data_IF_848621440248
#
_entry.id   IF_848621440248
#
_cell.length_a   1.000
_cell.length_b   1.000
_cell.length_c   1.000
_cell.angle_alpha   90.00
_cell.angle_beta   90.00
_cell.angle_gamma   90.00
#
_symmetry.space_group_name_H-M   'P 1'
#
loop_
_entity.id
_entity.type
_entity.pdbx_description
1 polymer ?
#
# COMPACT_ATOMS: atom_id res chain seq x y z
N UNK A 1 -74.49 6.60 24.74
CA UNK A 1 -73.56 5.71 25.69
C UNK A 1 -72.39 5.38 25.72
N UNK A 2 -71.44 5.57 26.68
CA UNK A 2 -70.44 5.11 26.90
C UNK A 2 -69.70 6.36 27.35
N UNK A 3 -69.39 6.55 28.59
CA UNK A 3 -69.18 7.86 29.61
C UNK A 3 -67.61 7.38 30.05
N UNK A 4 -67.26 7.97 30.60
CA UNK A 4 -65.94 8.25 31.39
C UNK A 4 -64.46 7.98 30.40
N UNK A 5 -62.92 8.63 30.52
CA UNK A 5 -62.64 8.96 31.56
C UNK A 5 -62.51 10.29 31.74
N UNK A 6 -62.21 11.19 32.93
CA UNK A 6 -61.01 11.34 34.33
C UNK A 6 -59.59 11.06 33.26
N UNK A 7 -58.40 12.20 33.82
CA UNK A 7 -58.09 12.88 34.71
C UNK A 7 -57.06 13.71 34.36
N UNK A 8 -56.02 14.94 34.81
CA UNK A 8 -56.27 15.61 36.15
C UNK A 8 -55.48 16.76 36.29
N UNK A 9 -55.20 17.46 37.10
CA UNK A 9 -54.33 18.37 37.27
C UNK A 9 -54.19 19.60 36.24
N UNK A 10 -54.04 21.16 37.03
CA UNK A 10 -53.09 22.43 36.64
C UNK A 10 -52.38 22.43 38.66
N UNK A 11 -51.12 22.93 38.21
CA UNK A 11 -50.53 23.44 39.27
C UNK A 11 -49.43 24.46 38.47
N UNK A 12 -48.88 25.74 39.45
CA UNK A 12 -49.08 26.80 38.86
C UNK A 12 -47.39 26.90 38.76
N UNK A 13 -46.56 28.41 38.26
CA UNK A 13 -45.59 28.98 39.02
C UNK A 13 -44.97 29.27 39.95
N UNK A 14 -43.74 29.28 40.16
CA UNK A 14 -43.10 30.65 40.55
C UNK A 14 -41.79 30.67 40.77
N UNK A 15 -41.36 31.89 40.46
CA UNK A 15 -39.71 32.97 40.16
C UNK A 15 -38.83 32.61 41.47
N UNK A 16 -37.99 32.34 41.16
CA UNK A 16 -36.58 32.67 41.03
C UNK A 16 -36.01 33.80 41.72
N UNK A 17 -35.14 33.49 43.32
CA UNK A 17 -33.94 34.46 43.28
C UNK A 17 -32.85 33.53 44.24
N UNK A 18 -31.87 34.38 44.35
CA UNK A 18 -30.64 34.67 45.55
C UNK A 18 -29.47 33.52 45.90
N UNK A 19 -28.47 33.46 45.10
CA UNK A 19 -27.33 33.96 45.37
C UNK A 19 -26.39 33.06 46.39
N UNK A 20 -25.90 32.27 45.79
CA UNK A 20 -24.09 31.68 45.98
C UNK A 20 -23.75 32.18 47.42
N UNK A 21 -22.93 31.49 48.24
CA UNK A 21 -21.47 31.32 48.48
C UNK A 21 -21.06 30.47 48.55
N UNK A 22 -20.11 29.78 47.67
CA UNK A 22 -19.65 28.37 47.04
C UNK A 22 -18.50 28.41 45.97
N UNK A 23 -17.63 28.91 45.12
CA UNK A 23 -17.49 28.90 44.07
C UNK A 23 -16.12 29.23 43.72
N UNK A 24 -15.33 30.15 44.52
CA UNK A 24 -14.02 30.56 44.42
C UNK A 24 -12.66 29.80 44.50
N UNK A 25 -12.57 28.06 45.16
CA UNK A 25 -11.62 27.78 45.72
C UNK A 25 -11.01 26.52 44.73
N UNK A 26 -11.84 26.04 43.36
CA UNK A 26 -11.87 25.14 42.77
C UNK A 26 -11.48 25.41 40.83
N UNK A 27 -12.18 27.26 40.55
CA UNK A 27 -11.77 27.20 39.25
C UNK A 27 -9.99 27.56 38.74
N UNK A 28 -9.13 27.87 39.82
CA UNK A 28 -7.58 28.16 39.62
C UNK A 28 -6.85 27.01 38.85
N UNK A 29 -7.13 26.11 39.85
CA UNK A 29 -6.57 24.69 39.94
C UNK A 29 -6.75 23.85 38.19
N UNK A 30 -7.64 24.58 38.02
CA UNK A 30 -8.15 23.86 36.59
C UNK A 30 -7.75 24.98 35.12
N UNK A 31 -7.23 25.91 35.74
CA UNK A 31 -6.87 27.35 34.46
C UNK A 31 -5.09 26.82 34.26
N UNK A 32 -4.36 25.94 35.51
CA UNK A 32 -3.04 25.89 35.28
C UNK A 32 -2.67 24.55 34.55
N UNK A 33 -3.86 23.56 34.75
CA UNK A 33 -3.57 22.29 33.86
C UNK A 33 -3.71 22.25 32.38
N UNK A 34 -4.52 23.75 32.36
CA UNK A 34 -4.82 23.63 30.77
C UNK A 34 -3.50 24.70 29.89
N UNK A 35 -2.87 25.47 30.71
CA UNK A 35 -2.05 26.74 30.66
C UNK A 35 -0.24 26.00 30.51
N UNK A 36 0.18 24.98 31.12
CA UNK A 36 0.95 24.48 31.16
C UNK A 36 0.99 23.00 29.75
N UNK A 37 0.42 23.28 29.05
CA UNK A 37 -0.43 21.72 28.34
C UNK A 37 -0.21 22.62 27.08
N UNK A 38 0.31 23.81 26.04
CA UNK A 38 0.33 24.25 24.88
C UNK A 38 1.86 24.64 24.60
N UNK A 39 2.72 24.72 25.34
CA UNK A 39 4.13 25.16 25.20
C UNK A 39 5.04 23.90 24.44
N UNK A 40 4.86 22.68 24.96
CA UNK A 40 4.88 21.50 24.33
C UNK A 40 4.79 21.17 22.87
N UNK A 41 4.62 22.05 21.83
CA UNK A 41 4.56 21.62 20.45
C UNK A 41 5.71 20.75 19.78
N UNK A 42 5.75 19.97 20.31
CA UNK A 42 7.30 19.09 19.94
C UNK A 42 6.17 17.89 19.17
N UNK A 43 5.47 18.64 17.40
CA UNK A 43 4.71 17.83 16.84
C UNK A 43 4.84 16.14 16.34
N UNK A 44 6.41 15.72 16.55
CA UNK A 44 7.24 14.65 16.46
C UNK A 44 7.12 14.03 17.91
N UNK A 45 6.58 12.95 18.62
CA UNK A 45 7.27 12.08 19.71
C UNK A 45 8.79 12.13 19.69
N UNK A 46 9.70 11.81 20.69
CA UNK A 46 10.73 11.88 20.15
C UNK A 46 11.09 10.62 20.28
N UNK A 47 11.12 9.52 18.97
CA UNK A 47 10.77 8.21 18.85
C UNK A 47 10.34 7.79 17.18
N UNK A 48 9.77 8.58 16.59
CA UNK A 48 8.52 8.44 15.89
C UNK A 48 9.48 8.09 14.54
N UNK A 49 11.05 8.23 14.21
CA UNK A 49 11.76 7.51 13.45
C UNK A 49 12.71 6.59 13.71
N UNK A 50 12.68 6.15 15.00
CA UNK A 50 13.29 4.64 15.98
C UNK A 50 13.03 3.64 14.87
N UNK A 51 13.40 3.21 14.66
CA UNK A 51 13.38 1.02 13.78
C UNK A 51 12.61 0.31 14.75
N UNK A 52 12.60 0.68 16.00
CA UNK A 52 11.72 -0.02 17.01
C UNK A 52 10.00 0.07 17.02
N UNK A 53 10.40 1.65 17.17
CA UNK A 53 8.47 2.13 16.81
C UNK A 53 8.17 2.00 15.66
N UNK A 54 9.00 1.56 14.51
CA UNK A 54 8.55 1.39 13.02
C UNK A 54 7.31 0.64 13.02
N UNK A 55 6.22 1.37 13.29
CA UNK A 55 4.53 0.30 12.49
C UNK A 55 4.70 0.15 11.17
N UNK A 56 5.46 -0.82 10.65
CA UNK A 56 5.30 -1.40 9.29
C UNK A 56 3.86 -2.17 9.06
N UNK A 57 2.85 -1.34 9.01
CA UNK A 57 1.64 -2.06 8.58
C UNK A 57 1.61 -3.23 6.92
N UNK A 58 1.11 -3.92 7.59
CA UNK A 58 1.65 -5.68 7.04
C UNK A 58 2.35 -5.18 5.54
N UNK A 59 3.71 -6.04 5.39
CA UNK A 59 3.79 -5.07 4.01
C UNK A 59 3.75 -6.27 2.82
N UNK A 60 2.90 -6.59 2.15
CA UNK A 60 2.39 -7.33 0.96
C UNK A 60 1.58 -8.15 1.76
N UNK A 61 0.64 -8.21 2.61
CA UNK A 61 -0.71 -8.74 2.76
C UNK A 61 -1.93 -8.61 1.66
N UNK A 62 -1.77 -7.73 0.91
CA UNK A 62 -2.23 -7.28 -0.42
C UNK A 62 -2.61 -9.01 -1.66
N UNK A 63 -3.73 -9.33 -1.60
CA UNK A 63 -3.96 -10.05 -2.94
C UNK A 63 -2.49 -10.43 -4.07
N UNK A 64 -2.00 -11.26 -3.95
CA UNK A 64 -0.65 -11.23 -4.90
C UNK A 64 -1.55 -12.03 -6.69
N UNK A 65 -0.74 -11.37 -7.88
CA UNK A 65 -0.93 -12.20 -8.62
C UNK A 65 -0.38 -13.39 -8.95
N UNK A 66 -1.34 -14.38 -9.34
CA UNK A 66 -0.80 -15.94 -9.57
C UNK A 66 -0.01 -16.07 -10.26
N UNK A 67 1.32 -17.37 -10.68
CA UNK A 67 1.73 -17.36 -11.47
C UNK A 67 1.40 -17.73 -12.75
N UNK A 68 0.30 -18.18 -12.93
CA UNK A 68 -0.36 -18.63 -13.98
C UNK A 68 -0.36 -17.10 -15.05
N UNK A 69 -0.73 -16.40 -14.21
CA UNK A 69 -0.96 -14.83 -15.23
C UNK A 69 0.28 -14.00 -15.16
N UNK A 70 1.27 -14.69 -14.20
CA UNK A 70 2.61 -14.05 -14.25
C UNK A 70 3.40 -14.10 -15.50
N UNK A 71 2.89 -15.86 -15.78
CA UNK A 71 3.70 -16.26 -16.92
C UNK A 71 3.34 -16.22 -18.48
N UNK A 72 1.59 -15.64 -18.66
CA UNK A 72 0.67 -15.49 -19.70
C UNK A 72 1.41 -13.59 -19.61
N UNK A 73 2.12 -13.10 -18.66
CA UNK A 73 2.59 -11.54 -18.89
C UNK A 73 4.01 -11.84 -19.20
N UNK A 74 4.31 -12.95 -18.77
CA UNK A 74 6.37 -12.66 -19.44
C UNK A 74 6.05 -13.71 -21.10
N UNK A 75 4.98 -14.36 -21.52
CA UNK A 75 5.12 -14.24 -23.30
C UNK A 75 4.61 -13.32 -23.76
N UNK A 76 4.05 -12.32 -23.59
CA UNK A 76 3.19 -11.26 -24.01
C UNK A 76 4.96 -9.82 -24.11
N UNK A 77 5.54 -10.24 -22.63
CA UNK A 77 6.51 -9.05 -22.67
C UNK A 77 7.53 -9.97 -24.17
N UNK A 78 7.75 -11.29 -23.97
CA UNK A 78 8.92 -11.57 -25.13
C UNK A 78 8.86 -11.51 -26.25
N UNK A 79 7.83 -11.71 -26.87
CA UNK A 79 7.32 -11.29 -28.05
C UNK A 79 7.57 -10.24 -28.52
N UNK A 80 6.87 -8.87 -27.64
CA UNK A 80 7.29 -7.49 -28.11
C UNK A 80 8.79 -7.23 -28.10
N UNK A 81 9.59 -8.12 -27.21
CA UNK A 81 11.10 -7.77 -27.58
C UNK A 81 11.69 -8.31 -28.47
N UNK A 82 11.55 -9.50 -29.34
CA UNK A 82 11.77 -10.21 -30.23
C UNK A 82 10.80 -8.78 -31.76
N UNK A 83 9.74 -8.68 -31.93
CA UNK A 83 9.48 -7.83 -32.52
C UNK A 83 8.61 -7.00 -31.98
N UNK A 84 9.27 -5.35 -32.54
CA UNK A 84 8.38 -4.33 -31.67
C UNK A 84 7.21 -3.79 -32.31
N UNK A 85 6.40 -4.07 -33.33
CA UNK A 85 4.92 -4.34 -34.41
C UNK A 85 4.31 -5.20 -32.89
N UNK A 86 4.64 -6.28 -32.71
CA UNK A 86 3.79 -7.03 -31.86
C UNK A 86 4.03 -6.77 -30.00
N UNK A 87 4.98 -5.37 -30.31
CA UNK A 87 5.09 -4.97 -28.52
C UNK A 87 3.16 -4.46 -27.27
N UNK A 88 2.64 -5.69 -26.91
CA UNK A 88 1.94 -5.61 -26.17
C UNK A 88 1.95 -4.22 -24.81
N UNK A 89 0.86 -3.54 -25.15
CA UNK A 89 0.62 -2.93 -24.30
C UNK A 89 0.03 -3.35 -23.27
N UNK A 90 -0.07 -2.92 -21.93
CA UNK A 90 -0.95 -3.41 -20.66
C UNK A 90 -2.54 -3.66 -21.13
N UNK A 91 -3.00 -2.47 -21.83
CA UNK A 91 -4.27 -2.52 -22.36
C UNK A 91 -4.59 -3.85 -23.32
N UNK A 92 -3.74 -4.17 -23.95
CA UNK A 92 -3.59 -5.72 -24.80
C UNK A 92 -3.63 -6.93 -24.24
N UNK A 93 -2.59 -6.62 -23.22
CA UNK A 93 -2.20 -7.80 -21.94
C UNK A 93 -3.68 -7.81 -21.28
N UNK A 94 -4.80 -7.18 -20.85
CA UNK A 94 -5.35 -7.15 -19.99
C UNK A 94 -6.93 -7.90 -20.91
N UNK A 95 -6.67 -7.36 -22.32
CA UNK A 95 -8.08 -7.74 -23.36
C UNK A 95 -8.03 -9.20 -23.27
N UNK A 96 -6.58 -9.53 -23.09
CA UNK A 96 -6.31 -11.22 -23.72
C UNK A 96 -6.40 -11.82 -22.02
N UNK A 97 -5.96 -11.43 -20.85
CA UNK A 97 -6.52 -12.12 -20.15
C UNK A 97 -7.87 -11.96 -19.63
N UNK A 98 -8.80 -11.12 -20.17
CA UNK A 98 -9.99 -11.15 -20.43
C UNK A 98 -10.83 -11.85 -21.35
N UNK A 99 -10.46 -12.24 -22.46
CA UNK A 99 -10.69 -13.55 -23.64
C UNK A 99 -10.33 -15.12 -23.08
N UNK A 100 -9.15 -14.88 -21.86
CA UNK A 100 -8.91 -16.15 -21.22
C UNK A 100 -9.47 -16.10 -19.77
N UNK A 101 -10.01 -15.80 -19.35
CA UNK A 101 -11.54 -16.24 -18.32
C UNK A 101 -12.84 -16.01 -19.03
N UNK A 102 -13.29 -15.69 -20.36
CA UNK A 102 -14.20 -16.20 -21.25
C UNK A 102 -13.99 -17.52 -21.70
N UNK A 103 -13.05 -17.74 -21.86
CA UNK A 103 -12.30 -19.21 -22.31
C UNK A 103 -13.05 -20.51 -21.39
N UNK A 104 -12.94 -19.88 -19.99
CA UNK A 104 -12.50 -20.75 -18.60
C UNK A 104 -11.63 -20.91 -18.54
N UNK A 105 -10.42 -20.50 -18.92
CA UNK A 105 -8.58 -20.84 -18.37
C UNK A 105 -8.16 -20.08 -17.48
N UNK A 106 -8.69 -18.88 -17.18
CA UNK A 106 -8.31 -18.85 -15.87
C UNK A 106 -10.23 -17.67 -14.80
N UNK A 107 -9.56 -17.84 -13.97
CA UNK A 107 -10.46 -17.11 -12.43
C UNK A 107 -10.91 -15.85 -13.05
N UNK A 108 -12.05 -15.00 -12.71
CA UNK A 108 -12.51 -13.76 -12.77
C UNK A 108 -11.48 -13.42 -11.47
N UNK A 109 -11.10 -13.73 -10.52
CA UNK A 109 -10.84 -13.80 -9.58
C UNK A 109 -8.94 -13.16 -9.28
N UNK A 110 -8.24 -14.23 -10.50
CA UNK A 110 -7.09 -13.82 -11.14
C UNK A 110 -6.78 -12.71 -11.88
N UNK A 111 -7.37 -11.73 -12.07
CA UNK A 111 -7.58 -11.01 -13.59
C UNK A 111 -6.47 -9.61 -12.44
N UNK A 112 -5.82 -8.94 -12.79
CA UNK A 112 -4.96 -7.74 -12.49
C UNK A 112 -5.32 -6.43 -12.79
N UNK A 113 -5.66 -5.57 -11.88
CA UNK A 113 -6.37 -4.16 -12.69
C UNK A 113 -5.09 -3.88 -13.74
N UNK A 114 -5.60 -2.82 -14.37
CA UNK A 114 -4.36 -2.46 -15.29
C UNK A 114 -3.47 -1.86 -14.58
N UNK A 115 -3.51 -1.00 -13.79
CA UNK A 115 -2.43 -0.25 -12.87
C UNK A 115 -1.57 -1.51 -12.78
N UNK A 116 -1.91 -2.50 -12.03
CA UNK A 116 -0.57 -3.91 -11.51
C UNK A 116 0.39 -4.42 -12.71
N UNK A 117 -1.06 -4.40 -14.14
CA UNK A 117 -0.02 -4.76 -15.14
C UNK A 117 0.94 -3.72 -15.62
N UNK A 118 0.67 -2.63 -15.53
CA UNK A 118 1.60 -0.70 -15.82
C UNK A 118 2.49 -1.17 -14.66
N UNK A 119 2.81 -1.75 -13.31
CA UNK A 119 2.93 -1.49 -12.53
C UNK A 119 4.20 -2.62 -12.45
N UNK A 120 3.68 -3.81 -12.98
CA UNK A 120 4.67 -5.11 -13.28
C UNK A 120 5.53 -4.80 -14.49
N UNK A 121 4.62 -4.33 -16.16
CA UNK A 121 5.67 -4.28 -16.90
C UNK A 121 7.14 -3.74 -16.68
N UNK A 122 6.61 -2.20 -15.81
CA UNK A 122 8.14 -1.61 -15.71
C UNK A 122 8.82 -2.23 -14.80
N UNK A 123 8.31 -2.82 -13.59
CA UNK A 123 9.40 -3.67 -12.69
C UNK A 123 9.76 -4.77 -13.63
N UNK A 124 9.71 -5.49 -14.46
CA UNK A 124 9.68 -6.34 -15.09
C UNK A 124 10.83 -5.48 -16.50
N UNK A 125 10.48 -4.90 -17.50
CA UNK A 125 11.48 -4.60 -17.83
C UNK A 125 12.56 -3.72 -17.14
N UNK A 126 12.64 -3.04 -16.04
CA UNK A 126 13.90 -2.30 -15.10
C UNK A 126 14.53 -4.08 -14.47
N UNK A 127 13.91 -5.42 -14.61
CA UNK A 127 15.06 -6.25 -14.17
C UNK A 127 15.36 -6.74 -15.14
N UNK A 128 14.48 -7.03 -16.82
CA UNK A 128 15.25 -7.44 -17.52
C UNK A 128 16.33 -6.65 -17.65
N UNK A 129 16.42 -5.90 -17.73
CA UNK A 129 17.46 -4.71 -18.40
C UNK A 129 18.89 -4.37 -17.13
N UNK A 130 18.59 -4.77 -16.10
CA UNK A 130 19.34 -5.01 -15.01
C UNK A 130 20.23 -6.60 -14.92
N UNK A 131 19.46 -7.55 -16.04
CA UNK A 131 20.12 -9.01 -15.72
C UNK A 131 21.01 -9.21 -17.19
N UNK A 132 20.41 -8.18 -18.23
CA UNK A 132 21.11 -8.40 -19.76
C UNK A 132 22.73 -7.27 -19.04
N UNK A 133 22.35 -6.63 -18.20
CA UNK A 133 23.60 -5.75 -17.78
C UNK A 133 24.76 -6.50 -16.82
N UNK A 134 23.75 -8.04 -16.45
CA UNK A 134 24.92 -8.24 -15.79
C UNK A 134 25.63 -9.99 -15.86
N UNK A 135 24.72 -10.40 -17.62
CA UNK A 135 25.12 -11.56 -18.14
C UNK A 135 26.70 -11.34 -18.63
N UNK A 136 27.08 -10.02 -19.40
CA UNK A 136 28.28 -9.96 -19.90
C UNK A 136 29.60 -9.90 -18.81
N UNK A 137 28.93 -9.21 -17.16
CA UNK A 137 29.98 -9.26 -16.33
C UNK A 137 30.20 -10.55 -15.80
N UNK A 138 28.91 -11.71 -15.80
CA UNK A 138 29.55 -13.27 -15.25
C UNK A 138 30.31 -13.68 -16.32
N UNK A 139 29.95 -14.10 -17.72
CA UNK A 139 30.60 -14.13 -18.68
C UNK A 139 32.40 -14.18 -18.75
N UNK A 140 32.42 -12.85 -18.30
CA UNK A 140 33.97 -12.35 -18.14
C UNK A 140 34.25 -12.83 -16.87
N UNK A 141 33.78 -12.93 -15.94
CA UNK A 141 34.51 -13.56 -14.64
C UNK A 141 34.42 -14.88 -15.11
N UNK A 142 33.54 -15.87 -15.58
CA UNK A 142 33.95 -17.40 -15.83
C UNK A 142 34.81 -17.31 -17.10
N UNK A 143 34.73 -16.61 -18.07
CA UNK A 143 36.45 -16.77 -19.33
C UNK A 143 37.61 -16.58 -18.04
N UNK A 144 37.64 -15.42 -17.58
CA UNK A 144 39.03 -15.23 -16.40
C UNK A 144 39.24 -16.21 -15.70
N UNK A 145 38.17 -17.01 -15.29
CA UNK A 145 38.38 -18.27 -14.52
C UNK A 145 38.84 -19.30 -15.16
N UNK A 146 38.31 -20.06 -16.23
CA UNK A 146 38.72 -20.65 -17.47
C UNK A 146 39.80 -20.37 -17.63
N UNK A 147 40.21 -19.49 -18.68
CA UNK A 147 41.47 -18.85 -18.71
C UNK A 147 43.13 -19.12 -18.18
N UNK A 148 42.70 -18.68 -16.66
CA UNK A 148 43.05 -19.08 -15.23
C UNK A 148 43.80 -20.43 -14.96
N UNK A 149 42.58 -21.46 -15.35
CA UNK A 149 42.23 -22.86 -14.98
C UNK A 149 43.19 -23.73 -16.16
N UNK A 150 43.18 -22.87 -17.63
CA UNK A 150 43.29 -23.52 -18.34
C UNK A 150 44.74 -23.18 -19.00
N UNK A 151 45.32 -22.59 -18.43
CA UNK A 151 47.00 -22.15 -18.38
C UNK A 151 47.62 -21.61 -19.48
N UNK A 152 46.75 -20.90 -20.50
CA UNK A 152 46.79 -20.26 -21.89
C UNK A 152 47.80 -19.08 -22.05
N UNK A 153 49.02 -19.08 -21.52
CA UNK A 153 49.98 -18.31 -21.71
C UNK A 153 50.30 -17.95 -22.93
N UNK A 154 49.81 -16.95 -23.65
CA UNK A 154 50.43 -16.42 -24.77
C UNK A 154 51.55 -15.67 -24.50
N UNK A 155 52.35 -16.64 -25.37
CA UNK A 155 53.80 -15.71 -25.20
C UNK A 155 54.31 -15.09 -26.26
N UNK A 156 54.11 -14.13 -26.58
CA UNK A 156 54.68 -13.34 -27.42
C UNK A 156 53.39 -12.55 -28.22
#
# INVERSE_FOLDING_TARGET
MNDTHELNIVVNDEVNDKVTVGSKKQKDRKKQIQQENLENKNYFYSGWALKENQMYGKKGEGKRMTETVKEILKSFFHAGDEDKSEQYTAKNMLQDLQQREQIGELETEEIPQLKTIENWISRYSSLHKKEAAKKPKQQLQVSKVLNKKNGLTYIC
#
